data_IF_021693200834
#
_entry.id   IF_021693200834
#
_cell.length_a   1.000
_cell.length_b   1.000
_cell.length_c   1.000
_cell.angle_alpha   90.00
_cell.angle_beta   90.00
_cell.angle_gamma   90.00
#
_symmetry.space_group_name_H-M   'P 1'
#
loop_
_entity.id
_entity.type
_entity.pdbx_description
1 polymer ?
#
# COMPACT_ATOMS: atom_id res chain seq x y z
N UNK A 1 14.45 24.95 13.74
CA UNK A 1 15.26 25.39 12.65
C UNK A 1 14.24 25.66 11.72
N UNK A 2 14.34 27.12 11.09
CA UNK A 2 13.32 27.62 10.59
C UNK A 2 13.38 27.28 8.66
N UNK A 3 13.08 26.33 7.89
CA UNK A 3 13.33 26.67 6.48
C UNK A 3 12.30 27.46 6.04
N UNK A 4 12.39 28.61 5.50
CA UNK A 4 11.66 29.62 4.79
C UNK A 4 12.19 30.52 4.01
N UNK A 5 13.42 30.34 4.04
CA UNK A 5 14.31 31.13 3.04
C UNK A 5 15.06 30.30 1.71
N UNK A 6 14.78 29.95 1.11
CA UNK A 6 15.69 29.58 -0.26
C UNK A 6 14.59 29.58 -1.33
N UNK A 7 14.58 30.26 -1.65
CA UNK A 7 14.09 30.90 -3.35
C UNK A 7 15.60 30.58 -4.11
N UNK A 8 15.66 29.30 -4.96
CA UNK A 8 16.64 29.43 -6.36
C UNK A 8 15.47 29.78 -7.30
N UNK A 9 16.27 31.00 -8.21
CA UNK A 9 15.86 30.82 -9.67
C UNK A 9 16.69 29.75 -10.47
N UNK A 10 15.82 28.46 -10.99
CA UNK A 10 16.34 27.84 -11.71
C UNK A 10 16.56 28.17 -13.71
N UNK A 11 17.18 28.62 -13.86
CA UNK A 11 17.27 28.38 -15.38
C UNK A 11 17.27 27.65 -16.49
N UNK A 12 16.29 26.90 -17.13
CA UNK A 12 16.40 26.21 -17.51
C UNK A 12 17.03 26.08 -19.00
N UNK A 13 18.12 24.80 -19.27
CA UNK A 13 18.35 24.80 -20.95
C UNK A 13 17.71 24.99 -21.55
N UNK A 14 17.65 25.95 -22.89
CA UNK A 14 17.30 25.45 -24.07
C UNK A 14 16.46 25.02 -24.65
N UNK A 15 15.27 24.29 -24.84
CA UNK A 15 14.88 22.65 -25.72
C UNK A 15 14.94 23.69 -27.21
N UNK A 16 14.96 22.35 -28.33
CA UNK A 16 14.86 22.76 -29.55
C UNK A 16 13.43 22.70 -29.52
N UNK A 17 12.90 23.91 -30.36
CA UNK A 17 11.59 24.20 -30.64
C UNK A 17 11.41 23.15 -32.24
N UNK A 18 10.99 22.54 -32.01
CA UNK A 18 9.74 21.58 -32.62
C UNK A 18 8.33 21.68 -32.26
N UNK A 19 7.79 22.66 -33.20
CA UNK A 19 6.27 22.94 -33.21
C UNK A 19 5.34 21.60 -34.07
N UNK A 20 5.01 20.49 -32.71
CA UNK A 20 3.73 19.67 -33.13
C UNK A 20 2.71 20.62 -32.03
N UNK A 21 1.58 21.05 -33.31
CA UNK A 21 0.42 21.42 -32.70
C UNK A 21 -0.28 19.97 -32.02
N UNK A 22 -0.96 19.81 -30.95
CA UNK A 22 -1.67 19.07 -30.33
C UNK A 22 -3.03 19.62 -30.71
N UNK A 23 -4.11 19.21 -31.50
CA UNK A 23 -5.40 19.25 -31.03
C UNK A 23 -5.61 18.69 -29.99
N UNK A 24 -5.72 19.01 -29.18
CA UNK A 24 -7.04 18.37 -27.70
C UNK A 24 -8.23 17.65 -28.88
N UNK A 25 -8.94 16.33 -28.34
CA UNK A 25 -10.38 16.35 -28.40
C UNK A 25 -10.80 16.60 -27.76
N UNK A 26 -11.71 17.51 -27.32
CA UNK A 26 -13.12 17.68 -26.45
C UNK A 26 -14.03 17.20 -26.43
N UNK A 27 -13.99 15.55 -25.87
CA UNK A 27 -15.05 14.80 -25.53
C UNK A 27 -15.01 15.13 -24.38
N UNK A 28 -16.58 15.60 -24.03
CA UNK A 28 -17.15 15.30 -23.02
C UNK A 28 -17.78 14.08 -22.40
N UNK A 29 -17.75 13.56 -21.43
CA UNK A 29 -18.58 11.95 -21.67
C UNK A 29 -19.36 12.57 -20.54
N UNK A 30 -20.82 11.80 -20.98
CA UNK A 30 -22.21 12.13 -20.49
C UNK A 30 -22.32 10.81 -20.27
N UNK A 31 -22.43 10.35 -18.66
CA UNK A 31 -23.61 9.12 -18.91
C UNK A 31 -24.49 8.74 -19.14
N UNK A 32 -25.13 7.53 -19.79
CA UNK A 32 -26.23 7.07 -20.54
C UNK A 32 -26.98 6.94 -18.79
N UNK A 33 -28.33 8.22 -18.81
CA UNK A 33 -29.21 7.62 -18.28
C UNK A 33 -30.18 6.32 -19.02
N UNK A 34 -29.96 5.48 -18.09
CA UNK A 34 -31.05 4.33 -17.82
C UNK A 34 -30.06 3.11 -17.23
N UNK A 35 -29.78 3.25 -15.57
CA UNK A 35 -30.31 1.87 -14.69
C UNK A 35 -30.58 2.54 -13.52
N UNK A 36 -31.15 2.42 -12.92
CA UNK A 36 -31.13 2.59 -11.29
C UNK A 36 -29.86 1.88 -10.31
N UNK A 37 -29.05 1.82 -10.58
CA UNK A 37 -27.82 1.52 -9.16
C UNK A 37 -28.12 2.73 -8.05
N UNK A 38 -28.33 2.16 -7.02
CA UNK A 38 -28.38 2.90 -5.68
C UNK A 38 -27.18 4.04 -6.12
N UNK A 39 -27.29 5.03 -6.52
CA UNK A 39 -26.86 6.50 -6.00
C UNK A 39 -25.47 6.51 -5.17
N UNK A 40 -24.18 6.54 -5.72
CA UNK A 40 -23.14 6.49 -4.99
C UNK A 40 -23.15 7.71 -3.74
N UNK A 41 -24.60 8.50 -4.05
CA UNK A 41 -24.55 9.65 -2.90
C UNK A 41 -25.30 8.85 -2.12
N UNK A 42 -26.08 8.48 -2.56
CA UNK A 42 -27.05 7.35 -1.65
C UNK A 42 -26.32 6.45 -0.12
N UNK A 43 -25.34 5.86 -1.02
CA UNK A 43 -24.54 4.96 0.16
C UNK A 43 -23.71 6.40 0.98
N UNK A 44 -23.08 7.25 0.39
CA UNK A 44 -22.22 8.05 1.20
C UNK A 44 -23.35 8.73 1.85
N UNK A 45 -24.41 9.37 1.49
CA UNK A 45 -25.54 9.35 2.20
C UNK A 45 -25.90 8.21 3.26
N UNK A 46 -25.93 7.00 3.34
CA UNK A 46 -26.14 6.19 4.55
C UNK A 46 -25.43 5.98 5.11
N UNK A 47 -23.86 5.99 4.98
CA UNK A 47 -23.03 6.45 6.12
C UNK A 47 -22.77 7.90 6.74
N UNK A 48 -23.21 8.68 6.07
CA UNK A 48 -23.28 9.97 6.84
C UNK A 48 -24.38 10.22 7.26
N UNK A 49 -25.69 9.55 6.88
CA UNK A 49 -27.30 9.48 7.93
C UNK A 49 -27.11 8.13 8.94
N UNK A 50 -26.59 7.46 9.04
CA UNK A 50 -26.03 6.52 10.05
C UNK A 50 -25.18 7.17 11.21
N UNK A 51 -24.12 8.20 10.70
CA UNK A 51 -23.27 8.97 11.41
C UNK A 51 -24.41 10.34 12.31
N UNK A 52 -25.50 10.43 11.26
CA UNK A 52 -26.41 11.65 11.79
C UNK A 52 -27.17 11.18 13.45
N UNK A 53 -27.49 10.10 13.00
CA UNK A 53 -28.29 9.23 14.46
C UNK A 53 -27.51 10.10 15.58
N UNK A 54 -28.09 10.40 16.65
CA UNK A 54 -27.97 10.91 17.89
C UNK A 54 -27.08 9.89 18.88
N UNK A 55 -27.32 8.30 18.81
CA UNK A 55 -26.24 7.54 18.82
C UNK A 55 -25.26 7.56 17.58
N UNK A 56 -23.61 7.13 18.87
CA UNK A 56 -23.06 7.29 18.00
C UNK A 56 -22.69 5.56 17.29
N UNK A 57 -23.14 5.33 16.31
CA UNK A 57 -23.25 4.15 15.66
C UNK A 57 -22.26 3.46 15.41
N UNK A 58 -21.35 2.60 15.43
CA UNK A 58 -19.91 1.96 15.16
C UNK A 58 -20.61 1.29 13.71
N UNK A 59 -19.70 1.64 12.90
CA UNK A 59 -19.98 0.90 11.30
C UNK A 59 -18.72 -0.21 11.33
N UNK A 60 -18.85 -1.61 11.09
CA UNK A 60 -17.69 -2.64 10.85
C UNK A 60 -17.72 -3.03 9.63
N UNK A 61 -16.40 -2.59 8.90
CA UNK A 61 -16.22 -3.33 7.40
C UNK A 61 -16.77 -4.36 6.99
N UNK A 62 -16.88 -5.11 7.81
CA UNK A 62 -17.50 -6.93 7.26
C UNK A 62 -19.08 -6.60 6.83
N UNK A 63 -19.54 -5.56 7.62
CA UNK A 63 -21.31 -5.19 7.10
C UNK A 63 -20.85 -4.80 5.62
N UNK A 64 -19.89 -3.96 5.18
CA UNK A 64 -19.89 -3.20 4.12
C UNK A 64 -19.89 -4.40 2.66
N UNK A 65 -20.72 -4.77 2.28
CA UNK A 65 -21.09 -5.68 1.29
C UNK A 65 -20.41 -4.84 -0.03
N UNK A 66 -19.78 -4.92 -1.23
CA UNK A 66 -18.89 -4.44 -2.35
C UNK A 66 -18.11 -3.70 -1.93
N UNK A 67 -17.31 -3.13 -0.78
CA UNK A 67 -16.87 -1.97 -0.50
C UNK A 67 -15.19 -2.93 0.46
N UNK A 68 -14.33 -2.20 -0.77
CA UNK A 68 -13.24 -2.54 -0.09
C UNK A 68 -12.92 -1.67 0.80
N UNK A 69 -12.20 -2.32 2.08
CA UNK A 69 -12.00 -2.13 3.38
C UNK A 69 -11.22 -0.80 3.02
N UNK A 70 -11.84 0.13 3.95
CA UNK A 70 -10.75 2.02 3.63
C UNK A 70 -9.37 1.70 4.11
N UNK A 71 -8.56 1.85 3.84
CA UNK A 71 -7.41 1.61 4.53
C UNK A 71 -6.97 3.04 5.20
N UNK A 72 -7.42 4.32 4.95
CA UNK A 72 -6.82 5.36 5.37
C UNK A 72 -8.12 5.99 6.65
N UNK A 73 -8.49 5.00 7.46
CA UNK A 73 -9.83 5.62 8.53
C UNK A 73 -9.85 4.43 9.36
N UNK A 74 -10.60 4.91 10.65
CA UNK A 74 -10.94 3.98 11.59
C UNK A 74 -9.75 3.01 12.07
N UNK A 75 -10.63 2.32 13.11
CA UNK A 75 -9.54 1.07 14.08
C UNK A 75 -9.31 0.05 13.43
N UNK A 76 -8.49 -0.70 13.13
CA UNK A 76 -8.20 -2.11 13.09
C UNK A 76 -8.91 -2.88 14.45
N UNK A 77 -9.78 -3.60 14.01
CA UNK A 77 -10.58 -5.09 14.60
C UNK A 77 -9.62 -6.28 14.31
N UNK A 78 -9.29 -6.38 13.41
CA UNK A 78 -8.61 -7.59 12.75
C UNK A 78 -7.01 -7.50 12.08
N UNK A 79 -6.04 -7.84 12.86
CA UNK A 79 -5.06 -8.03 11.32
C UNK A 79 -4.66 -9.52 10.78
N UNK A 80 -4.42 -9.61 9.89
CA UNK A 80 -3.93 -11.01 9.42
C UNK A 80 -2.40 -10.70 9.11
N UNK A 81 -1.54 -11.64 9.09
CA UNK A 81 -0.22 -11.50 9.16
C UNK A 81 0.61 -13.17 9.08
N UNK A 82 1.61 -13.43 7.85
CA UNK A 82 1.96 -14.42 7.52
C UNK A 82 3.36 -14.23 7.53
N UNK A 83 3.53 -15.21 8.29
CA UNK A 83 5.27 -15.79 8.82
C UNK A 83 5.75 -16.87 7.94
N UNK A 84 6.65 -16.89 7.23
CA UNK A 84 7.15 -17.60 5.89
C UNK A 84 8.35 -17.72 6.50
N UNK A 85 9.22 -19.03 5.31
CA UNK A 85 10.79 -19.14 5.26
C UNK A 85 11.40 -17.75 4.84
N UNK A 86 10.68 -17.04 4.41
CA UNK A 86 11.54 -16.24 3.65
C UNK A 86 12.19 -14.80 4.35
N UNK A 87 12.56 -15.72 5.64
CA UNK A 87 13.81 -15.10 6.97
C UNK A 87 14.17 -15.75 7.42
N UNK A 88 15.43 -16.71 6.89
CA UNK A 88 16.49 -16.52 8.16
C UNK A 88 17.21 -15.81 8.76
N UNK A 89 18.24 -16.00 10.23
CA UNK A 89 18.53 -14.65 10.15
C UNK A 89 17.91 -13.33 10.08
N UNK A 90 18.35 -12.04 10.09
CA UNK A 90 17.86 -10.94 10.56
C UNK A 90 16.54 -10.45 10.17
N UNK A 91 16.03 -10.59 9.07
CA UNK A 91 14.83 -10.95 8.62
C UNK A 91 13.52 -11.15 9.76
N UNK A 92 13.71 -12.61 10.07
CA UNK A 92 12.93 -12.89 11.21
C UNK A 92 13.00 -12.23 12.30
N UNK A 93 14.25 -12.03 13.04
CA UNK A 93 14.03 -11.28 14.42
C UNK A 93 13.72 -10.00 13.87
N UNK A 94 13.60 -9.24 13.00
CA UNK A 94 13.30 -7.79 12.66
C UNK A 94 11.68 -8.15 12.50
N UNK A 95 10.89 -9.12 11.72
CA UNK A 95 9.66 -9.64 11.78
C UNK A 95 9.35 -9.81 13.31
N UNK A 96 9.92 -10.29 14.32
CA UNK A 96 9.31 -10.75 15.34
C UNK A 96 9.27 -9.70 16.27
N UNK A 97 9.93 -8.41 15.93
CA UNK A 97 10.00 -7.27 16.70
C UNK A 97 8.86 -6.55 16.82
N UNK A 98 8.23 -6.55 14.75
CA UNK A 98 7.11 -5.93 14.17
C UNK A 98 5.88 -6.42 14.76
N UNK A 99 6.03 -7.53 15.16
CA UNK A 99 4.65 -8.25 15.70
C UNK A 99 4.37 -7.88 16.91
N UNK A 100 5.50 -8.14 17.94
CA UNK A 100 5.58 -7.09 18.95
C UNK A 100 4.78 -6.25 19.06
N UNK A 101 5.56 -5.22 18.33
CA UNK A 101 5.05 -3.60 18.43
C UNK A 101 3.69 -3.57 18.23
N UNK A 102 3.19 -4.17 16.92
CA UNK A 102 1.50 -4.32 17.10
C UNK A 102 0.96 -4.87 18.37
N UNK A 103 1.40 -5.93 18.82
CA UNK A 103 0.64 -6.88 19.91
C UNK A 103 0.53 -5.47 20.89
N UNK A 104 1.07 -4.85 21.21
CA UNK A 104 1.50 -3.82 22.27
C UNK A 104 1.07 -2.54 21.77
N UNK A 105 0.82 -2.55 20.68
CA UNK A 105 0.07 -0.95 19.98
C UNK A 105 -1.15 -1.18 20.07
N UNK A 106 -1.94 -2.07 19.43
CA UNK A 106 -3.25 -2.63 19.22
C UNK A 106 -3.84 -3.62 20.02
N UNK A 107 -4.10 -2.96 21.43
CA UNK A 107 -4.58 -3.48 22.59
C UNK A 107 -5.72 -4.55 22.25
N UNK A 108 -6.86 -4.35 21.42
CA UNK A 108 -8.44 -4.26 21.03
C UNK A 108 -8.18 -5.19 19.83
N UNK A 109 -7.12 -5.22 19.03
CA UNK A 109 -7.44 -5.70 17.76
C UNK A 109 -7.26 -7.16 17.72
N UNK A 110 -7.40 -8.33 16.88
CA UNK A 110 -7.92 -9.67 16.63
C UNK A 110 -6.70 -10.15 15.65
N UNK A 111 -5.50 -10.81 16.20
CA UNK A 111 -4.79 -11.63 15.45
C UNK A 111 -4.51 -12.93 14.30
N UNK A 112 -4.73 -13.07 13.19
CA UNK A 112 -4.39 -14.17 12.16
C UNK A 112 -3.43 -13.91 11.89
N UNK A 113 -2.33 -15.54 12.32
CA UNK A 113 -1.09 -15.16 12.19
C UNK A 113 -0.77 -16.80 11.44
N UNK A 114 -0.57 -16.68 10.13
CA UNK A 114 -0.06 -17.89 9.33
C UNK A 114 1.15 -18.55 9.70
N UNK A 115 1.43 -19.28 9.59
CA UNK A 115 3.03 -19.83 9.69
C UNK A 115 3.00 -20.78 8.95
N UNK A 116 4.02 -21.19 8.39
CA UNK A 116 5.05 -22.00 7.45
C UNK A 116 4.68 -23.63 8.15
N UNK A 117 5.22 -23.66 9.33
CA UNK A 117 5.43 -24.92 10.14
C UNK A 117 5.39 -25.20 11.50
N UNK A 118 5.24 -25.91 12.26
CA UNK A 118 4.85 -26.05 13.74
C UNK A 118 6.01 -25.19 14.83
N UNK A 119 7.45 -25.16 14.28
CA UNK A 119 8.71 -24.38 15.01
C UNK A 119 8.25 -23.01 15.13
N UNK A 120 8.38 -22.57 13.77
CA UNK A 120 7.55 -21.09 13.11
C UNK A 120 6.66 -20.41 13.93
N UNK A 121 5.49 -21.23 14.34
CA UNK A 121 4.52 -21.93 15.26
C UNK A 121 4.47 -21.26 16.57
N UNK A 122 5.27 -21.87 17.41
CA UNK A 122 5.78 -21.84 18.60
C UNK A 122 7.16 -21.10 18.87
N UNK A 123 7.38 -20.53 17.84
CA UNK A 123 8.38 -19.26 18.38
C UNK A 123 7.51 -17.58 18.47
N UNK A 124 6.77 -17.82 17.64
CA UNK A 124 5.62 -16.58 18.13
C UNK A 124 4.94 -16.63 18.67
N UNK A 125 4.37 -17.99 18.96
CA UNK A 125 3.40 -18.21 20.66
C UNK A 125 4.26 -18.04 21.62
N UNK A 126 5.60 -17.68 21.66
CA UNK A 126 6.36 -17.66 23.20
C UNK A 126 6.38 -16.47 22.87
N UNK A 127 6.47 -15.28 21.81
CA UNK A 127 6.64 -14.04 22.59
C UNK A 127 5.34 -13.62 22.64
N UNK A 128 4.13 -14.22 22.53
CA UNK A 128 2.69 -13.94 22.98
C UNK A 128 2.85 -14.43 24.80
N UNK A 129 2.93 -15.57 24.81
CA UNK A 129 3.36 -15.68 26.39
C UNK A 129 4.56 -15.03 27.37
N UNK A 130 5.03 -14.38 26.47
CA UNK A 130 6.31 -13.38 27.54
C UNK A 130 5.70 -12.25 27.38
N UNK A 131 4.87 -11.71 26.51
CA UNK A 131 4.29 -10.28 26.85
C UNK A 131 3.24 -10.83 27.46
N UNK A 132 2.39 -11.92 27.90
CA UNK A 132 1.35 -11.54 28.62
C UNK A 132 1.97 -12.10 29.91
N UNK A 133 3.04 -12.58 30.19
CA UNK A 133 3.66 -13.24 31.54
C UNK A 133 4.37 -11.42 31.98
N UNK A 134 4.63 -10.68 31.00
CA UNK A 134 4.87 -9.57 31.52
C UNK A 134 3.58 -8.23 31.60
N UNK A 135 3.08 -8.62 32.36
CA UNK A 135 1.81 -7.57 32.38
C UNK A 135 1.24 -6.88 31.96
N UNK A 136 1.62 -7.08 30.32
CA UNK A 136 0.91 -6.04 28.82
C UNK A 136 0.11 -7.10 28.79
N UNK A 137 -1.28 -6.00 29.18
CA UNK A 137 -2.71 -6.60 28.95
C UNK A 137 -3.11 -7.07 27.53
N UNK A 138 -2.63 -8.04 27.48
CA UNK A 138 -2.48 -9.15 26.00
C UNK A 138 -3.64 -10.07 26.65
N UNK A 139 -4.93 -10.09 26.24
CA UNK A 139 -5.76 -11.08 26.04
C UNK A 139 -5.07 -11.84 24.87
N UNK A 140 -4.51 -13.04 25.23
CA UNK A 140 -3.96 -14.07 24.14
C UNK A 140 -5.32 -14.46 23.60
N UNK A 141 -6.28 -14.79 24.06
CA UNK A 141 -7.72 -15.60 22.78
C UNK A 141 -7.71 -14.58 21.51
N UNK A 142 -6.92 -13.14 21.90
CA UNK A 142 -7.28 -12.46 20.60
C UNK A 142 -6.16 -12.89 19.73
N UNK A 143 -5.39 -13.52 19.97
CA UNK A 143 -4.36 -13.93 18.76
C UNK A 143 -4.16 -15.23 18.75
N UNK A 144 -4.64 -15.46 17.27
CA UNK A 144 -4.86 -17.14 16.67
C UNK A 144 -3.36 -17.40 15.58
N UNK A 145 -2.25 -18.57 16.35
CA UNK A 145 -1.28 -18.66 15.24
C UNK A 145 -1.22 -19.84 15.04
N UNK A 146 -1.73 -20.46 13.99
CA UNK A 146 -1.57 -21.31 12.79
C UNK A 146 -1.02 -22.12 11.74
N UNK A 147 -0.26 -23.14 11.87
CA UNK A 147 0.45 -23.73 10.94
C UNK A 147 -0.40 -24.14 10.12
N UNK A 148 0.10 -23.99 8.86
CA UNK A 148 -0.66 -24.10 7.39
C UNK A 148 -0.72 -25.08 7.06
N UNK A 149 0.94 -25.95 7.16
CA UNK A 149 1.34 -27.10 6.55
C UNK A 149 2.08 -26.82 4.92
N UNK A 150 1.95 -25.53 4.35
CA UNK A 150 2.44 -24.79 3.52
C UNK A 150 3.56 -23.81 3.65
N UNK A 151 4.62 -23.60 2.55
CA UNK A 151 5.22 -22.63 2.58
C UNK A 151 4.87 -20.86 2.17
N UNK A 152 4.32 -20.64 3.14
CA UNK A 152 4.22 -18.88 2.79
C UNK A 152 4.89 -18.04 2.94
N UNK A 153 4.74 -17.08 1.90
CA UNK A 153 6.02 -16.04 2.31
C UNK A 153 5.38 -14.75 2.92
N UNK A 154 5.94 -13.72 3.57
CA UNK A 154 5.60 -12.99 4.54
C UNK A 154 4.55 -11.57 4.24
N UNK A 155 4.34 -11.65 2.87
CA UNK A 155 3.19 -10.77 2.11
C UNK A 155 2.08 -10.90 2.38
N UNK A 156 1.68 -10.67 3.69
CA UNK A 156 0.10 -11.12 3.77
C UNK A 156 -1.36 -9.77 2.94
N UNK A 157 -0.54 -8.70 2.81
CA UNK A 157 -1.09 -7.87 2.30
C UNK A 157 -1.21 -8.21 0.51
N UNK A 158 -0.99 -9.07 -0.20
CA UNK A 158 -0.78 -9.42 -1.41
C UNK A 158 -1.57 -10.63 -1.88
N UNK A 159 -1.14 -11.56 -1.12
CA UNK A 159 -1.80 -12.45 -0.57
C UNK A 159 -3.56 -13.01 -0.81
N UNK A 160 -3.94 -11.62 -0.43
CA UNK A 160 -5.20 -11.95 -0.38
C UNK A 160 -6.20 -10.25 -0.79
N UNK A 161 -6.95 -10.07 -1.33
CA UNK A 161 -8.18 -9.12 -1.20
C UNK A 161 -8.89 -8.91 -0.22
N UNK A 162 -9.77 -7.91 0.60
CA UNK A 162 -10.72 -7.97 1.75
C UNK A 162 -11.68 -7.19 1.01
N UNK A 163 -12.74 -7.46 0.44
CA UNK A 163 -14.08 -6.91 -0.08
C UNK A 163 -15.51 -7.28 1.18
N UNK A 164 -15.88 -6.16 1.84
CA UNK A 164 -16.50 -6.38 2.95
C UNK A 164 -15.98 -7.58 3.69
N UNK A 165 -17.01 -8.61 4.38
CA UNK A 165 -16.91 -9.47 4.52
C UNK A 165 -16.44 -10.65 3.76
N UNK A 166 -15.54 -10.67 2.18
CA UNK A 166 -15.04 -11.73 1.46
C UNK A 166 -13.77 -11.40 1.33
N UNK A 167 -13.37 -12.72 1.03
CA UNK A 167 -11.86 -12.92 0.83
C UNK A 167 -11.21 -13.39 0.19
N UNK A 168 -10.59 -12.65 -0.95
CA UNK A 168 -10.34 -13.22 -2.13
C UNK A 168 -8.65 -13.35 -2.63
N UNK A 169 -8.53 -14.34 -3.29
CA UNK A 169 -7.42 -14.51 -3.90
C UNK A 169 -7.16 -13.77 -5.12
N UNK A 170 -6.25 -13.17 -5.30
CA UNK A 170 -6.15 -12.19 -6.26
C UNK A 170 -5.39 -13.03 -7.51
N UNK A 171 -5.67 -12.85 -8.83
CA UNK A 171 -4.84 -13.04 -10.37
C UNK A 171 -4.10 -12.43 -10.01
N UNK A 172 -2.73 -12.93 -10.76
CA UNK A 172 -1.37 -12.30 -10.88
C UNK A 172 -0.60 -12.78 -12.29
N UNK A 173 -0.07 -12.19 -12.65
CA UNK A 173 1.00 -12.21 -13.30
C UNK A 173 2.29 -12.98 -13.29
N UNK A 174 2.57 -13.08 -12.39
CA UNK A 174 3.27 -14.04 -11.73
C UNK A 174 2.40 -15.65 -11.34
N UNK A 175 3.09 -16.79 -11.10
CA UNK A 175 2.39 -17.84 -9.92
C UNK A 175 3.10 -17.60 -8.65
N UNK A 176 2.34 -17.70 -7.58
CA UNK A 176 2.27 -17.30 -6.40
C UNK A 176 2.69 -19.30 -5.63
N UNK A 177 3.59 -19.28 -4.82
CA UNK A 177 3.65 -20.11 -4.10
C UNK A 177 2.08 -20.58 -3.73
N UNK A 178 1.93 -22.17 -3.64
CA UNK A 178 0.70 -22.59 -3.33
C UNK A 178 0.65 -22.54 -1.57
N UNK A 179 1.42 -22.06 -1.06
CA UNK A 179 1.15 -21.66 0.43
C UNK A 179 0.30 -20.12 0.05
N UNK A 180 0.79 -19.34 -0.67
CA UNK A 180 0.51 -17.91 -0.47
C UNK A 180 -1.42 -18.16 -1.08
N UNK A 181 -1.67 -18.78 -2.15
CA UNK A 181 -2.66 -19.06 -2.74
C UNK A 181 -3.79 -19.71 -1.97
N UNK A 182 -3.23 -20.27 -0.86
CA UNK A 182 -4.30 -21.15 0.02
C UNK A 182 -4.46 -19.75 1.21
N UNK A 183 -3.54 -18.96 1.66
CA UNK A 183 -4.17 -17.67 2.65
C UNK A 183 -5.35 -17.86 2.74
N UNK A 184 -6.17 -16.92 2.27
CA UNK A 184 -7.29 -16.66 1.99
C UNK A 184 -8.07 -17.38 2.71
N UNK A 185 -7.73 -18.75 2.05
CA UNK A 185 -9.16 -19.95 2.37
C UNK A 185 -9.03 -20.45 4.15
N UNK A 186 -7.65 -20.52 4.71
CA UNK A 186 -7.14 -20.49 5.78
C UNK A 186 -8.10 -19.46 6.64
N UNK A 187 -7.24 -18.21 6.31
CA UNK A 187 -8.32 -17.05 7.19
C UNK A 187 -9.74 -17.34 7.31
N UNK A 188 -10.06 -17.04 6.31
CA UNK A 188 -11.46 -17.81 6.50
C UNK A 188 -12.31 -18.90 7.17
N UNK A 189 -11.63 -19.99 7.21
CA UNK A 189 -11.71 -21.24 7.59
C UNK A 189 -11.44 -20.84 9.13
N UNK A 190 -10.33 -19.88 10.11
CA UNK A 190 -10.16 -19.52 10.84
C UNK A 190 -11.25 -18.68 11.31
N UNK A 191 -11.94 -17.90 10.46
CA UNK A 191 -12.46 -16.74 10.75
C UNK A 191 -14.27 -16.69 10.65
N UNK A 192 -15.07 -17.31 11.16
CA UNK A 192 -16.49 -17.64 10.55
C UNK A 192 -17.19 -16.30 10.17
N UNK A 193 -16.70 -15.14 10.43
CA UNK A 193 -17.74 -13.89 9.99
C UNK A 193 -17.10 -13.97 8.83
N UNK A 194 -16.11 -14.29 7.85
CA UNK A 194 -15.30 -14.06 6.99
C UNK A 194 -16.10 -14.91 5.71
N UNK A 195 -15.61 -14.40 4.54
CA UNK A 195 -16.31 -15.73 3.42
C UNK A 195 -15.47 -15.63 2.59
N UNK A 196 -14.77 -17.14 1.94
CA UNK A 196 -13.88 -17.12 0.87
C UNK A 196 -14.62 -17.08 -0.40
N UNK A 197 -14.25 -16.15 -1.47
CA UNK A 197 -14.47 -15.90 -2.45
C UNK A 197 -13.52 -15.90 -3.90
N UNK A 198 -13.72 -16.76 -5.19
CA UNK A 198 -13.41 -16.69 -5.52
C UNK A 198 -13.43 -15.86 -6.83
N UNK A 199 -12.51 -14.35 -7.29
CA UNK A 199 -13.58 -13.45 -8.29
C UNK A 199 -12.54 -13.62 -10.00
N UNK A 200 -12.66 -13.89 -10.82
CA UNK A 200 -12.00 -14.68 -12.16
C UNK A 200 -11.59 -12.85 -12.39
N UNK A 201 -10.51 -13.18 -13.33
CA UNK A 201 -10.15 -11.57 -13.64
C UNK A 201 -9.94 -10.65 -13.16
N UNK A 202 -10.02 -10.60 -11.23
CA UNK A 202 -9.19 -9.43 -11.14
C UNK A 202 -7.98 -9.72 -10.35
N UNK A 203 -7.15 -9.09 -11.21
CA UNK A 203 -5.63 -8.58 -11.45
C UNK A 203 -4.99 -7.39 -10.43
N UNK A 204 -5.62 -7.53 -9.03
CA UNK A 204 -5.56 -6.75 -8.19
C UNK A 204 -4.61 -7.33 -7.01
N UNK A 205 -2.93 -6.97 -7.08
CA UNK A 205 -2.58 -7.08 -5.87
C UNK A 205 -2.60 -6.16 -4.90
N UNK A 206 -2.60 -7.27 -3.66
CA UNK A 206 -2.72 -6.07 -2.16
C UNK A 206 -2.16 -4.79 -2.26
N UNK A 207 -0.84 -4.73 -2.53
CA UNK A 207 -0.11 -3.36 -2.11
C UNK A 207 -0.24 -2.41 -3.52
N UNK A 208 -1.08 -3.05 -5.15
CA UNK A 208 -1.67 -1.99 -5.88
C UNK A 208 -2.85 -1.13 -5.98
N UNK A 209 -3.35 -1.43 -4.60
CA UNK A 209 -4.94 -0.91 -4.32
C UNK A 209 -4.46 -0.01 -2.97
N UNK A 210 -5.05 1.21 -2.32
CA UNK A 210 -5.03 1.80 -1.69
C UNK A 210 -6.68 2.49 -1.83
N UNK A 211 -7.77 1.91 -0.50
CA UNK A 211 -9.27 2.29 -0.20
C UNK A 211 -9.34 3.32 0.65
N UNK A 212 -10.35 4.10 0.16
CA UNK A 212 -10.71 5.40 1.14
C UNK A 212 -12.00 5.06 1.10
N UNK A 213 -13.53 5.69 2.10
CA UNK A 213 -14.56 5.68 2.14
C UNK A 213 -15.34 5.75 0.79
N UNK A 214 -14.79 6.65 0.15
CA UNK A 214 -15.70 7.00 -1.49
C UNK A 214 -14.69 6.38 -2.46
N UNK A 215 -13.03 5.99 -2.39
CA UNK A 215 -12.77 6.05 -3.56
C UNK A 215 -11.74 4.74 -3.32
N UNK A 216 -11.13 4.15 -4.66
CA UNK A 216 -9.45 3.24 -4.40
C UNK A 216 -9.10 3.76 -5.60
N UNK A 217 -7.84 3.88 -5.26
CA UNK A 217 -6.89 4.00 -5.50
C UNK A 217 -5.96 2.97 -6.50
N UNK A 218 -5.94 2.46 -7.67
CA UNK A 218 -5.69 1.46 -8.76
C UNK A 218 -4.37 1.88 -8.82
N UNK A 219 -3.38 1.25 -9.01
CA UNK A 219 -1.95 1.36 -9.82
C UNK A 219 -2.14 0.78 -11.57
N UNK A 220 -2.05 1.57 -12.59
CA UNK A 220 -2.09 0.89 -13.73
C UNK A 220 -1.46 -0.55 -14.21
N UNK A 221 -1.05 -0.64 -13.31
CA UNK A 221 -0.18 -2.73 -13.71
C UNK A 221 -1.92 -3.15 -13.22
N UNK A 222 -2.55 -3.24 -12.75
CA UNK A 222 -3.85 -3.87 -12.63
C UNK A 222 -4.62 -3.62 -13.82
N UNK A 223 -4.79 -2.65 -14.25
CA UNK A 223 -5.51 -2.99 -16.06
C UNK A 223 -4.44 -3.58 -17.23
N UNK A 224 -3.37 -3.00 -16.58
CA UNK A 224 -1.96 -3.35 -17.70
C UNK A 224 -2.40 -5.46 -17.60
N UNK A 225 -2.49 -5.78 -16.38
CA UNK A 225 -2.30 -7.34 -16.68
C UNK A 225 -3.53 -7.88 -17.17
N UNK A 226 -4.74 -7.12 -16.31
CA UNK A 226 -5.86 -7.49 -17.03
C UNK A 226 -6.33 -7.51 -18.67
N UNK A 227 -5.45 -6.64 -19.39
CA UNK A 227 -5.53 -6.63 -20.73
C UNK A 227 -4.81 -7.58 -21.46
N UNK A 228 -3.46 -7.67 -20.50
CA UNK A 228 -2.63 -8.86 -21.46
C UNK A 228 -3.20 -10.32 -21.14
N UNK A 229 -3.94 -10.71 -19.46
CA UNK A 229 -4.56 -12.17 -19.72
C UNK A 229 -5.98 -11.95 -20.68
N UNK A 230 -6.65 -11.24 -20.89
CA UNK A 230 -7.62 -10.98 -21.98
C UNK A 230 -7.15 -11.17 -23.27
N UNK A 231 -6.40 -10.73 -23.64
CA UNK A 231 -5.49 -10.97 -24.73
C UNK A 231 -5.40 -12.74 -25.08
N UNK A 232 -5.00 -13.06 -23.68
CA UNK A 232 -4.31 -14.59 -23.66
C UNK A 232 -5.59 -15.30 -23.48
N UNK A 233 -7.16 -15.25 -23.24
CA UNK A 233 -8.16 -16.28 -22.35
C UNK A 233 -9.28 -15.01 -23.13
N UNK A 234 -9.35 -14.85 -24.14
CA UNK A 234 -10.76 -13.83 -24.34
C UNK A 234 -12.38 -14.50 -23.88
N UNK A 235 -12.69 -15.92 -24.17
CA UNK A 235 -13.72 -16.35 -23.59
C UNK A 235 -14.22 -16.70 -21.92
N UNK A 236 -12.64 -16.54 -21.33
CA UNK A 236 -12.85 -15.86 -19.57
C UNK A 236 -13.19 -14.58 -19.52
N UNK A 237 -13.25 -13.91 -20.20
CA UNK A 237 -13.56 -12.34 -19.91
C UNK A 237 -15.22 -12.33 -20.72
N UNK A 238 -15.21 -12.79 -21.95
CA UNK A 238 -17.19 -13.16 -22.23
C UNK A 238 -17.48 -13.06 -21.23
N UNK A 239 -17.04 -14.57 -20.39
CA UNK A 239 -18.08 -15.05 -19.08
C UNK A 239 -17.92 -13.72 -18.21
N UNK A 240 -17.05 -13.00 -17.63
CA UNK A 240 -17.36 -12.37 -16.72
C UNK A 240 -17.56 -11.25 -16.98
N UNK A 241 -17.65 -10.60 -18.00
CA UNK A 241 -18.89 -9.54 -18.74
C UNK A 241 -20.16 -9.59 -18.97
N UNK A 242 -20.42 -10.77 -19.20
CA UNK A 242 -21.95 -11.31 -19.08
C UNK A 242 -22.34 -11.55 -17.76
N UNK A 243 -21.62 -11.99 -16.88
CA UNK A 243 -21.82 -12.21 -15.27
C UNK A 243 -21.95 -10.51 -14.56
N UNK A 244 -21.28 -9.75 -15.08
CA UNK A 244 -21.20 -7.85 -14.82
C UNK A 244 -22.42 -7.02 -15.33
N UNK A 245 -23.62 -7.90 -16.30
CA UNK A 245 -24.01 -7.58 -17.28
C UNK A 245 -23.98 -6.06 -18.07
N UNK A 246 -22.30 -6.34 -18.62
CA UNK A 246 -21.78 -5.25 -19.68
C UNK A 246 -22.56 -5.62 -20.58
N UNK A 247 -23.13 -4.44 -21.25
CA UNK A 247 -23.65 -4.91 -22.62
C UNK A 247 -22.37 -3.88 -23.66
N UNK A 248 -22.98 -4.68 -24.48
CA UNK A 248 -22.27 -3.61 -25.81
C UNK A 248 -19.94 -3.68 -25.60
N UNK A 249 -20.11 -4.87 -24.37
CA UNK A 249 -18.59 -4.84 -25.01
C UNK A 249 -17.90 -5.10 -25.68
N UNK A 250 -18.13 -5.86 -26.61
CA UNK A 250 -17.75 -5.60 -27.87
C UNK A 250 -17.23 -4.18 -28.79
N UNK A 251 -18.02 -3.14 -28.47
CA UNK A 251 -17.66 -1.90 -28.69
C UNK A 251 -16.43 -1.12 -28.01
N UNK A 252 -16.19 -1.82 -26.82
CA UNK A 252 -15.34 -1.14 -25.86
C UNK A 252 -13.31 -1.64 -26.37
N UNK A 253 -12.50 -0.51 -26.18
CA UNK A 253 -11.32 -0.82 -25.97
C UNK A 253 -11.07 -1.92 -25.10
N UNK A 254 -9.77 -2.78 -24.99
CA UNK A 254 -10.26 -3.45 -23.70
C UNK A 254 -9.19 -2.71 -22.61
N UNK A 255 -8.86 -1.78 -22.52
CA UNK A 255 -8.82 -0.77 -21.40
C UNK A 255 -9.99 0.03 -20.45
N UNK A 256 -10.89 0.13 -21.28
CA UNK A 256 -11.87 0.47 -21.43
C UNK A 256 -12.94 -0.53 -21.21
N UNK A 257 -12.89 -1.32 -21.40
CA UNK A 257 -13.47 -2.40 -20.31
C UNK A 257 -12.86 -2.79 -19.61
N UNK A 258 -11.75 -3.28 -19.29
CA UNK A 258 -11.09 -3.67 -17.79
C UNK A 258 -11.72 -2.48 -17.15
N UNK A 259 -11.48 -0.82 -17.07
CA UNK A 259 -11.93 -0.50 -15.90
C UNK A 259 -13.83 -0.49 -15.87
N UNK A 260 -14.06 -0.52 -16.67
CA UNK A 260 -15.84 -0.64 -16.54
C UNK A 260 -16.09 -1.88 -15.38
N UNK A 261 -15.23 -3.67 -15.83
CA UNK A 261 -15.08 -4.59 -15.32
C UNK A 261 -14.72 -3.97 -13.60
N UNK A 262 -13.53 -3.42 -13.49
CA UNK A 262 -13.43 -3.23 -12.32
C UNK A 262 -14.68 -2.07 -11.41
N UNK A 263 -14.80 -1.18 -12.32
CA UNK A 263 -16.21 -0.24 -11.35
C UNK A 263 -17.41 -0.99 -11.09
N UNK A 264 -17.59 -1.66 -12.08
CA UNK A 264 -18.67 -2.74 -11.59
C UNK A 264 -18.62 -3.51 -10.42
N UNK A 265 -17.02 -4.31 -10.19
CA UNK A 265 -16.98 -5.33 -8.87
C UNK A 265 -16.37 -3.75 -7.81
N UNK A 266 -16.42 -3.15 -7.70
CA UNK A 266 -16.47 -1.84 -7.17
C UNK A 266 -17.42 -0.72 -6.96
N UNK A 267 -18.72 -1.06 -6.96
CA UNK A 267 -19.92 -0.06 -7.10
C UNK A 267 -19.89 0.88 -6.40
N UNK A 268 -19.54 0.81 -5.06
CA UNK A 268 -19.71 2.00 -4.04
C UNK A 268 -18.38 2.69 -3.62
N UNK A 269 -17.33 2.56 -4.70
CA UNK A 269 -16.16 3.43 -4.59
C UNK A 269 -15.79 4.07 -5.90
N UNK A 270 -15.37 5.95 -6.26
CA UNK A 270 -15.26 5.42 -7.17
C UNK A 270 -13.50 5.87 -7.28
N UNK A 271 -13.22 4.75 -8.54
CA UNK A 271 -11.77 4.36 -8.99
C UNK A 271 -10.93 5.63 -9.55
N UNK A 272 -9.98 5.57 -9.00
CA UNK A 272 -9.11 6.36 -9.39
C UNK A 272 -7.67 5.55 -9.55
N UNK A 273 -7.32 5.85 -11.47
CA UNK A 273 -5.86 5.11 -11.57
C UNK A 273 -4.85 5.83 -11.44
N UNK A 274 -3.70 5.25 -11.22
CA UNK A 274 -2.68 5.92 -10.29
C UNK A 274 -1.22 5.19 -11.68
N UNK A 275 -0.47 6.07 -12.20
CA UNK A 275 0.07 5.91 -13.26
C UNK A 275 -0.58 5.93 -14.47
N UNK A 276 0.02 5.97 -16.20
CA UNK A 276 -0.33 5.92 -17.43
C UNK A 276 -0.86 4.19 -17.64
N UNK A 277 -1.53 4.35 -18.73
CA UNK A 277 -2.11 2.79 -18.66
C UNK A 277 -1.29 2.40 -20.19
N UNK A 278 -0.82 1.86 -20.94
CA UNK A 278 -0.17 0.95 -22.03
C UNK A 278 0.86 0.99 -22.50
N UNK A 279 1.70 0.68 -23.65
CA UNK A 279 2.91 -0.01 -23.81
C UNK A 279 4.23 1.07 -23.50
N UNK A 280 4.89 0.61 -22.43
CA UNK A 280 6.08 1.50 -21.65
C UNK A 280 5.67 2.74 -20.82
N UNK A 281 4.88 3.23 -20.54
CA UNK A 281 3.98 3.96 -19.23
C UNK A 281 4.05 3.10 -18.39
N UNK A 282 4.78 3.35 -17.07
CA UNK A 282 3.98 2.61 -15.92
C UNK A 282 3.91 3.29 -14.54
N UNK A 283 3.24 2.88 -13.66
CA UNK A 283 3.30 3.50 -12.49
C UNK A 283 4.74 3.38 -11.91
N UNK A 284 5.09 4.40 -10.74
CA UNK A 284 6.32 4.73 -10.46
C UNK A 284 7.21 3.14 -9.58
N UNK A 285 6.49 2.59 -8.88
CA UNK A 285 7.08 1.37 -8.41
C UNK A 285 6.13 0.08 -8.82
N UNK A 286 6.31 -0.76 -8.51
CA UNK A 286 5.52 -1.88 -8.97
C UNK A 286 4.10 -1.99 -8.10
N UNK A 287 4.22 -1.59 -6.88
CA UNK A 287 3.12 -1.37 -6.12
C UNK A 287 3.41 -0.01 -5.76
N UNK A 288 1.26 0.73 -5.38
CA UNK A 288 1.39 1.84 -5.17
C UNK A 288 1.36 2.03 -3.95
N UNK A 289 1.14 1.16 -3.12
CA UNK A 289 1.37 1.59 -1.57
C UNK A 289 2.57 1.78 -1.04
N UNK A 290 3.97 1.61 -2.07
CA UNK A 290 5.08 1.57 -1.55
C UNK A 290 5.60 3.35 -1.96
N UNK A 291 4.80 3.53 -2.81
CA UNK A 291 5.16 5.60 -3.31
C UNK A 291 4.05 6.53 -2.67
N UNK A 292 3.28 5.63 -2.20
CA UNK A 292 1.71 6.56 -1.79
C UNK A 292 1.33 6.35 -0.69
N UNK A 293 0.27 7.36 0.20
CA UNK A 293 -0.62 6.69 1.55
C UNK A 293 -1.82 7.97 1.53
N UNK A 294 -2.37 7.45 0.72
CA UNK A 294 -4.12 8.69 1.54
C UNK A 294 -4.52 8.91 2.96
N UNK A 295 -4.33 9.96 3.81
CA UNK A 295 -4.37 9.87 5.35
C UNK A 295 -5.70 10.13 5.89
N UNK A 296 -6.75 10.46 4.44
CA UNK A 296 -7.51 10.26 5.36
C UNK A 296 -8.13 11.58 6.75
N UNK A 297 -7.06 12.41 6.13
CA UNK A 297 -6.80 13.63 7.27
C UNK A 297 -7.09 15.30 5.89
N UNK A 298 -7.85 15.94 6.58
CA UNK A 298 -7.90 17.27 5.65
C UNK A 298 -6.99 18.17 6.06
N UNK A 299 -6.17 19.16 5.15
CA UNK A 299 -5.43 20.03 5.37
C UNK A 299 -5.75 20.97 5.60
N UNK A 300 -5.42 21.65 7.05
CA UNK A 300 -6.46 22.43 7.43
C UNK A 300 -5.93 24.31 7.08
N UNK A 301 -5.39 24.53 5.95
CA UNK A 301 -5.21 25.56 5.38
C UNK A 301 -5.83 25.47 3.57
N UNK A 302 -5.69 24.38 2.92
CA UNK A 302 -6.23 24.19 1.98
C UNK A 302 -7.93 23.49 1.73
N UNK A 303 -8.41 23.06 2.90
CA UNK A 303 -9.61 22.37 2.82
C UNK A 303 -9.59 21.15 2.13
N UNK A 304 -8.14 20.69 1.45
CA UNK A 304 -8.36 19.62 0.31
C UNK A 304 -7.79 18.39 1.62
N UNK A 305 -8.61 17.05 1.03
CA UNK A 305 -7.75 15.41 1.26
C UNK A 305 -6.38 15.49 1.53
N UNK A 306 -5.53 14.68 1.89
CA UNK A 306 -4.15 14.36 2.08
C UNK A 306 -3.67 13.31 1.59
N UNK A 307 -2.84 13.26 0.73
CA UNK A 307 -1.90 12.00 -0.04
C UNK A 307 -0.51 12.54 -0.02
N UNK A 308 0.16 11.48 0.97
CA UNK A 308 1.65 11.48 1.11
C UNK A 308 2.16 10.89 -0.49
N UNK A 309 3.13 11.14 -0.77
CA UNK A 309 3.72 10.51 -2.31
C UNK A 309 5.53 10.85 -2.10
N UNK A 310 5.87 9.99 -2.66
CA UNK A 310 7.65 9.55 -2.51
C UNK A 310 7.97 10.60 -2.80
N UNK A 311 9.51 10.81 -2.96
CA UNK A 311 10.41 12.15 -3.50
C UNK A 311 11.61 11.41 -3.33
N UNK A 312 12.21 10.47 -4.19
CA UNK A 312 13.37 10.44 -5.00
C UNK A 312 14.64 11.41 -4.82
N UNK A 313 14.24 12.20 -5.36
CA UNK A 313 15.48 13.48 -5.08
C UNK A 313 15.34 14.30 -3.44
N UNK A 314 14.45 14.06 -3.05
CA UNK A 314 14.78 14.72 -1.84
C UNK A 314 15.21 14.16 -0.61
N UNK A 315 15.11 12.65 -0.39
CA UNK A 315 16.15 11.58 -0.16
C UNK A 315 17.57 11.78 -0.37
N UNK A 316 17.99 11.43 -2.00
CA UNK A 316 19.52 11.80 -2.34
C UNK A 316 19.77 13.49 -1.86
N UNK A 317 18.69 14.05 -1.64
CA UNK A 317 19.74 15.68 -1.31
C UNK A 317 19.68 15.45 -0.29
N UNK A 318 19.53 15.07 1.32
CA UNK A 318 18.99 15.02 2.23
C UNK A 318 20.63 13.71 3.08
N UNK A 319 20.91 12.97 2.09
CA UNK A 319 21.87 11.95 2.40
C UNK A 319 23.33 12.59 1.57
N UNK A 320 23.20 13.59 0.52
CA UNK A 320 24.47 14.11 -0.17
C UNK A 320 24.69 14.83 0.80
N UNK A 321 24.07 15.76 1.18
CA UNK A 321 24.45 16.74 1.97
C UNK A 321 24.56 15.88 4.06
N UNK A 322 24.39 15.44 3.77
CA UNK A 322 24.73 14.58 5.54
C UNK A 322 26.17 13.91 4.89
N UNK A 323 26.16 13.31 3.93
CA UNK A 323 27.53 12.57 3.55
C UNK A 323 28.97 13.87 3.83
N UNK A 324 28.58 14.87 3.10
CA UNK A 324 29.43 15.84 3.13
C UNK A 324 29.55 16.67 4.34
N UNK A 325 28.82 16.85 5.23
CA UNK A 325 29.18 17.41 6.41
C UNK A 325 29.13 16.39 7.59
N UNK A 326 28.58 15.54 7.77
CA UNK A 326 29.27 14.73 8.54
C UNK A 326 29.56 13.38 7.88
N UNK A 327 30.80 13.11 7.23
CA UNK A 327 30.99 11.84 6.33
C UNK A 327 30.94 10.48 7.67
N UNK A 328 31.37 10.80 8.94
CA UNK A 328 31.45 9.82 10.09
C UNK A 328 30.02 9.11 10.29
N UNK A 329 29.18 10.24 10.64
CA UNK A 329 28.19 9.62 11.05
C UNK A 329 27.40 9.06 9.50
N UNK A 330 27.44 9.34 8.71
CA UNK A 330 26.74 8.51 6.99
C UNK A 330 27.36 7.26 7.62
N UNK A 331 28.53 7.14 7.67
CA UNK A 331 29.65 5.78 7.38
C UNK A 331 28.96 4.82 8.72
N UNK A 332 28.49 5.06 9.60
CA UNK A 332 27.57 4.63 10.35
C UNK A 332 26.62 4.00 10.04
N UNK A 333 25.62 4.87 9.41
CA UNK A 333 24.22 4.74 8.79
C UNK A 333 24.55 3.31 8.13
N UNK A 334 25.65 3.34 7.17
CA UNK A 334 26.17 2.36 5.65
C UNK A 334 26.53 1.50 6.63
N UNK A 335 27.44 0.82 7.69
CA UNK A 335 27.64 -0.11 8.59
C UNK A 335 26.61 -0.67 9.62
N UNK A 336 25.79 0.49 9.60
CA UNK A 336 24.29 -0.21 10.65
C UNK A 336 23.52 -1.18 9.63
N UNK A 337 22.84 -0.49 8.57
CA UNK A 337 22.63 -1.41 7.39
C UNK A 337 22.67 -2.59 6.34
N UNK A 338 24.35 -2.45 6.37
CA UNK A 338 25.21 -3.95 5.86
C UNK A 338 24.54 -4.49 6.98
N UNK A 339 24.65 -4.38 7.96
CA UNK A 339 24.87 -5.48 9.44
C UNK A 339 23.49 -5.94 9.61
N UNK A 340 22.50 -5.43 9.47
CA UNK A 340 20.85 -5.97 9.56
C UNK A 340 20.34 -6.25 8.39
N UNK A 341 21.20 -6.49 6.84
CA UNK A 341 20.37 -7.18 5.79
C UNK A 341 20.90 -8.16 5.90
N UNK A 342 20.56 -9.49 5.48
CA UNK A 342 21.23 -10.72 5.28
C UNK A 342 22.01 -10.59 4.11
N UNK A 343 22.66 -11.83 4.08
CA UNK A 343 23.73 -11.75 2.61
C UNK A 343 24.42 -10.65 2.08
N UNK A 344 24.58 -9.25 2.73
CA UNK A 344 24.55 -8.05 2.18
C UNK A 344 26.13 -8.33 1.78
N UNK A 345 25.53 -8.52 0.09
CA UNK A 345 27.39 -8.35 -0.62
C UNK A 345 27.70 -6.85 -0.60
N UNK A 346 27.34 -5.65 -0.81
CA UNK A 346 27.67 -4.52 -1.17
C UNK A 346 27.88 -4.07 0.47
N UNK A 347 29.25 -3.20 0.06
CA UNK A 347 30.38 -2.47 0.77
C UNK A 347 29.77 -1.18 1.70
N UNK A 348 29.17 -0.62 1.06
CA UNK A 348 28.80 0.43 1.11
C UNK A 348 27.02 0.55 0.58
N UNK A 349 26.15 -0.19 1.09
CA UNK A 349 24.69 -0.25 0.67
C UNK A 349 23.93 0.87 0.57
N UNK A 350 24.25 1.50 1.50
CA UNK A 350 23.25 3.33 1.36
C UNK A 350 24.24 4.13 0.29
N UNK A 351 25.02 3.87 -0.29
CA UNK A 351 26.16 4.94 -1.20
C UNK A 351 25.29 4.22 -2.49
N UNK A 352 25.47 2.94 -2.52
CA UNK A 352 24.76 1.82 -3.71
C UNK A 352 23.67 2.52 -4.08
N UNK A 353 22.43 2.45 -3.01
CA UNK A 353 21.09 2.83 -3.57
C UNK A 353 20.76 4.06 -3.93
N UNK A 354 21.48 5.11 -2.81
CA UNK A 354 21.40 6.50 -3.12
C UNK A 354 22.13 6.88 -4.61
N UNK A 355 23.28 6.45 -4.78
CA UNK A 355 23.77 6.27 -6.64
C UNK A 355 22.89 5.95 -7.34
N UNK A 356 22.44 4.72 -7.42
CA UNK A 356 21.54 4.29 -8.64
C UNK A 356 20.25 5.37 -8.18
N UNK A 357 19.52 5.72 -7.33
CA UNK A 357 18.49 6.46 -7.44
C UNK A 357 18.78 7.32 -7.97
N UNK A 358 20.08 8.32 -8.04
CA UNK A 358 20.46 9.48 -8.41
C UNK A 358 20.70 9.56 -9.90
N UNK A 359 20.92 8.03 -10.41
CA UNK A 359 21.66 7.80 -11.77
C UNK A 359 19.97 7.42 -12.22
N UNK A 360 19.19 7.05 -12.01
CA UNK A 360 17.94 6.30 -12.51
C UNK A 360 17.00 7.82 -12.88
N UNK A 361 17.26 8.79 -11.55
CA UNK A 361 16.64 10.61 -11.77
C UNK A 361 17.27 11.00 -13.03
N UNK A 362 18.16 11.06 -13.41
CA UNK A 362 18.67 11.82 -13.99
C UNK A 362 19.27 11.12 -15.30
N UNK A 363 19.03 10.26 -15.25
CA UNK A 363 19.24 9.76 -16.98
C UNK A 363 18.09 8.58 -17.30
N UNK A 364 17.35 8.18 -16.82
CA UNK A 364 16.05 7.84 -16.63
C UNK A 364 14.62 7.98 -16.74
N UNK A 365 14.71 9.51 -16.24
CA UNK A 365 13.71 10.01 -16.08
C UNK A 365 12.94 9.41 -14.33
N UNK A 366 13.66 8.55 -13.60
CA UNK A 366 12.76 7.48 -12.63
C UNK A 366 11.67 8.32 -11.68
N UNK A 367 12.45 10.10 -11.72
CA UNK A 367 11.43 11.08 -10.74
C UNK A 367 10.19 11.76 -12.25
N UNK A 368 10.23 11.41 -13.14
CA UNK A 368 9.18 12.10 -13.99
C UNK A 368 7.97 11.66 -13.31
N UNK A 369 7.76 10.26 -12.97
CA UNK A 369 6.98 9.45 -12.60
C UNK A 369 6.27 9.43 -11.50
N UNK A 370 6.79 9.89 -10.61
CA UNK A 370 6.92 10.28 -9.08
C UNK A 370 5.55 11.90 -9.29
N UNK A 371 6.64 12.61 -10.44
CA UNK A 371 6.01 14.33 -9.83
C UNK A 371 4.43 14.31 -10.93
N UNK A 372 4.81 13.02 -12.22
CA UNK A 372 3.41 12.98 -12.94
C UNK A 372 2.25 12.46 -11.63
N UNK A 373 2.38 11.37 -10.99
CA UNK A 373 1.45 10.66 -10.04
C UNK A 373 0.86 11.88 -9.18
N UNK A 374 1.83 12.74 -8.47
CA UNK A 374 1.76 13.62 -7.64
C UNK A 374 0.74 15.13 -8.01
N UNK A 375 1.09 15.24 -9.31
CA UNK A 375 0.57 16.48 -10.23
C UNK A 375 -0.89 16.00 -10.31
N UNK A 376 -0.91 14.82 -10.61
CA UNK A 376 -2.30 13.90 -11.20
C UNK A 376 -3.47 14.17 -9.99
N UNK A 377 -2.80 14.02 -8.55
CA UNK A 377 -3.35 13.93 -7.41
C UNK A 377 -3.76 15.38 -7.37
N UNK A 378 -2.56 15.91 -7.32
CA UNK A 378 -3.17 17.83 -7.16
C UNK A 378 -4.17 18.03 -8.26
N UNK A 379 -4.57 17.85 -9.33
CA UNK A 379 -5.52 17.77 -10.23
C UNK A 379 -6.81 17.39 -10.10
N UNK A 380 -6.93 16.25 -9.50
CA UNK A 380 -7.78 15.80 -8.90
C UNK A 380 -8.41 16.53 -7.25
N UNK A 381 -8.01 17.32 -7.10
CA UNK A 381 -8.35 18.07 -6.07
C UNK A 381 -7.69 17.53 -4.38
N UNK A 382 -6.47 16.75 -4.71
CA UNK A 382 -5.64 16.69 -3.13
C UNK A 382 -4.87 17.53 -2.85
N UNK A 383 -4.25 17.35 -1.77
CA UNK A 383 -2.90 18.19 -0.82
C UNK A 383 -1.94 17.11 -1.71
N UNK A 384 -0.98 17.31 -1.83
CA UNK A 384 0.27 16.32 -1.73
C UNK A 384 0.89 16.86 -0.93
N UNK A 385 1.43 15.79 0.02
CA UNK A 385 2.92 16.21 0.53
C UNK A 385 3.98 15.53 0.12
N UNK A 386 5.36 15.71 0.32
CA UNK A 386 6.09 14.93 -0.24
C UNK A 386 7.31 14.71 0.84
N UNK A 387 7.03 12.71 0.58
CA UNK A 387 8.42 12.34 1.37
C UNK A 387 9.49 11.95 1.16
N UNK A 388 10.82 12.21 1.87
CA UNK A 388 11.80 10.60 0.97
C UNK A 388 11.55 9.40 0.70
N UNK A 389 12.33 8.82 -0.37
CA UNK A 389 11.56 7.78 -0.61
C UNK A 389 13.10 7.05 -1.56
N UNK A 390 13.63 5.86 -1.02
CA UNK A 390 14.79 5.22 -1.70
C UNK A 390 14.11 3.55 -2.13
N UNK A 391 13.84 3.58 -3.06
CA UNK A 391 13.40 2.18 -3.41
C UNK A 391 13.30 2.46 -4.68
N UNK A 392 13.76 0.98 -5.10
CA UNK A 392 13.33 0.47 -6.93
C UNK A 392 13.14 -1.08 -6.86
N UNK A 393 12.62 -1.40 -7.83
CA UNK A 393 11.97 -3.12 -8.29
C UNK A 393 13.44 -3.44 -8.96
N UNK A 394 14.39 -2.82 -8.92
CA UNK A 394 15.92 -3.55 -9.76
C UNK A 394 16.91 -3.56 -8.58
N UNK A 395 16.16 -2.97 -7.34
CA UNK A 395 17.48 -3.16 -5.71
C UNK A 395 17.12 -4.62 -5.50
N UNK A 396 18.18 -5.21 -5.46
CA UNK A 396 17.95 -6.80 -5.09
C UNK A 396 18.96 -6.52 -3.59
N UNK A 397 18.28 -7.45 -2.43
CA UNK A 397 19.20 -7.52 -1.13
C UNK A 397 19.32 -5.77 -0.82
N UNK A 398 19.15 -4.95 -0.91
CA UNK A 398 19.00 -3.83 -0.27
C UNK A 398 17.86 -3.57 -0.12
N UNK A 399 17.80 -2.50 1.37
CA UNK A 399 16.19 -2.16 1.83
C UNK A 399 16.18 -1.23 0.96
N UNK A 400 14.76 -1.56 0.76
CA UNK A 400 13.41 -0.13 0.08
C UNK A 400 12.81 0.48 1.32
N UNK A 401 13.55 1.70 0.83
CA UNK A 401 13.24 2.91 1.80
C UNK A 401 12.07 3.56 1.72
N UNK A 402 11.17 3.55 2.20
CA UNK A 402 9.82 4.01 1.79
C UNK A 402 8.81 4.19 3.32
N UNK A 403 8.35 5.17 4.01
CA UNK A 403 7.54 6.11 4.80
C UNK A 403 6.07 5.78 4.29
N UNK A 404 6.02 5.53 3.46
CA UNK A 404 4.46 5.19 2.51
C UNK A 404 3.67 4.04 2.77
N UNK A 405 4.47 2.79 2.60
CA UNK A 405 4.52 1.87 2.97
C UNK A 405 4.09 1.42 4.61
N UNK A 406 2.91 2.01 5.13
CA UNK A 406 2.96 2.20 6.64
C UNK A 406 1.25 1.79 7.21
N UNK A 407 0.99 1.33 8.30
CA UNK A 407 -0.48 0.99 8.49
C UNK A 407 -0.99 2.12 9.70
N UNK A 408 -1.94 2.35 8.72
CA UNK A 408 -3.19 3.40 9.72
C UNK A 408 -3.89 2.79 11.18
N UNK A 409 -3.52 2.84 11.80
CA UNK A 409 -4.71 2.23 12.86
C UNK A 409 -5.43 3.67 13.65
N UNK A 410 -6.53 3.65 13.47
CA UNK A 410 -7.11 5.35 13.89
C UNK A 410 -6.24 6.47 14.10
N UNK A 411 -5.84 6.64 15.20
CA UNK A 411 -5.33 7.98 15.15
C UNK A 411 -3.41 7.46 15.26
N UNK A 412 -2.91 6.22 15.17
CA UNK A 412 -1.65 6.06 15.30
C UNK A 412 -1.07 5.75 13.52
N UNK A 413 -0.05 6.18 13.37
CA UNK A 413 0.24 5.50 12.12
C UNK A 413 1.55 4.60 12.47
N UNK A 414 1.69 3.65 12.24
CA UNK A 414 3.19 2.83 11.90
C UNK A 414 3.49 2.98 10.93
N UNK A 415 4.80 3.68 10.99
CA UNK A 415 5.68 4.00 10.31
C UNK A 415 6.75 3.20 9.73
N UNK A 416 7.03 2.69 8.74
CA UNK A 416 8.75 1.97 8.69
C UNK A 416 9.83 2.93 8.87
N UNK A 417 10.59 2.68 9.56
CA UNK A 417 11.67 3.21 10.03
C UNK A 417 13.18 2.85 9.67
N UNK A 418 14.01 3.23 8.94
CA UNK A 418 14.96 2.85 8.81
C UNK A 418 16.62 2.86 9.28
N UNK A 419 16.02 3.47 10.69
CA UNK A 419 17.22 4.07 11.32
C UNK A 419 18.16 5.01 10.80
N UNK A 420 17.69 6.05 9.55
CA UNK A 420 18.22 7.37 9.31
C UNK A 420 17.23 8.36 10.28
N UNK A 421 17.56 9.27 11.32
CA UNK A 421 17.21 10.25 12.14
C UNK A 421 16.64 10.71 10.88
N UNK A 422 17.49 11.66 10.07
CA UNK A 422 17.72 12.65 9.27
C UNK A 422 16.66 12.66 7.97
N UNK A 423 15.93 11.25 7.61
CA UNK A 423 15.08 10.62 6.69
C UNK A 423 14.04 10.58 7.71
N UNK A 424 13.81 9.94 8.75
CA UNK A 424 12.62 9.37 9.86
C UNK A 424 12.13 9.74 10.51
N UNK A 425 12.92 11.20 10.54
CA UNK A 425 12.32 12.37 11.29
C UNK A 425 11.37 13.09 10.23
N UNK A 426 11.46 13.46 8.95
CA UNK A 426 11.32 13.98 7.92
C UNK A 426 9.68 13.55 7.82
N UNK A 427 9.57 12.43 7.31
CA UNK A 427 8.50 11.48 7.09
C UNK A 427 7.74 11.84 8.69
N UNK A 428 8.12 11.22 9.29
CA UNK A 428 7.44 11.57 11.11
C UNK A 428 6.89 12.67 11.44
N UNK A 429 7.57 14.12 10.63
CA UNK A 429 7.26 15.07 10.88
C UNK A 429 5.68 15.26 9.76
N UNK A 430 5.60 14.76 8.44
CA UNK A 430 4.46 14.99 7.99
C UNK A 430 3.12 14.31 8.32
N UNK A 431 3.46 13.17 9.16
CA UNK A 431 2.18 12.77 9.73
C UNK A 431 1.56 13.46 11.00
N UNK A 432 2.57 13.77 11.97
CA UNK A 432 2.31 14.30 13.04
C UNK A 432 1.69 15.60 12.85
N UNK A 433 1.90 15.96 11.41
CA UNK A 433 1.42 17.13 11.27
C UNK A 433 -0.66 17.21 10.92
N UNK A 434 -0.38 15.99 10.27
CA UNK A 434 -1.76 15.60 10.16
C UNK A 434 -2.37 15.03 11.62
N UNK A 435 -1.75 15.24 12.74
CA UNK A 435 -2.66 14.39 13.80
C UNK A 435 -2.20 13.33 14.35
N UNK A 436 -1.18 12.66 13.50
CA UNK A 436 -0.92 11.06 13.58
C UNK A 436 0.24 11.03 15.02
N UNK A 437 -0.19 9.94 15.77
CA UNK A 437 0.56 9.31 16.45
C UNK A 437 1.42 8.46 16.01
N UNK A 438 2.95 9.17 15.35
CA UNK A 438 3.94 8.25 14.53
C UNK A 438 4.43 7.16 15.45
N UNK A 439 3.89 6.04 15.56
CA UNK A 439 4.68 4.69 16.01
C UNK A 439 5.92 4.36 14.75
N UNK A 440 7.21 4.68 15.32
CA UNK A 440 8.23 3.99 14.10
C UNK A 440 8.34 2.19 14.51
N UNK A 441 8.57 1.46 13.30
CA UNK A 441 8.81 0.46 12.94
C UNK A 441 9.88 0.20 12.47
N UNK A 442 10.65 -0.70 12.79
CA UNK A 442 12.12 -0.80 11.84
C UNK A 442 11.86 -2.04 11.02
N UNK A 443 12.36 -1.47 9.86
CA UNK A 443 11.91 -2.53 8.62
C UNK A 443 13.07 -2.31 7.40
N UNK A 444 14.45 -2.11 8.29
CA UNK A 444 15.71 -2.24 7.25
C UNK A 444 15.64 -3.49 6.96
N UNK A 445 15.85 -4.69 7.66
CA UNK A 445 15.85 -6.30 7.06
C UNK A 445 14.56 -6.42 5.97
N UNK A 446 13.60 -6.49 6.71
CA UNK A 446 12.78 -6.56 6.31
C UNK A 446 12.52 -6.36 4.18
N UNK A 447 12.94 -5.09 4.64
CA UNK A 447 12.98 -4.27 3.41
C UNK A 447 13.83 -4.59 2.12
N UNK A 448 14.57 -5.14 2.54
CA UNK A 448 15.26 -5.88 1.58
C UNK A 448 15.13 -6.65 0.78
N UNK A 449 13.72 -7.32 1.39
CA UNK A 449 12.61 -8.35 0.29
C UNK A 449 12.16 -7.93 -0.07
N UNK A 450 11.85 -6.55 -1.00
CA UNK A 450 11.24 -5.47 -1.62
C UNK A 450 9.59 -5.36 -1.15
N UNK A 451 9.78 -5.40 0.01
CA UNK A 451 8.32 -4.84 0.77
C UNK A 451 8.58 -3.84 1.89
N UNK A 452 7.58 -3.69 2.52
CA UNK A 452 7.52 -2.89 4.05
C UNK A 452 6.55 -3.52 5.28
N UNK A 453 5.87 -2.72 5.91
CA UNK A 453 4.79 -2.79 6.78
C UNK A 453 3.48 -3.27 6.32
N UNK A 454 3.30 -2.72 5.06
CA UNK A 454 1.77 -2.63 4.62
C UNK A 454 1.89 -3.73 4.28
N UNK A 455 2.95 -4.10 3.08
CA UNK A 455 2.89 -5.42 2.83
C UNK A 455 3.01 -7.02 3.50
N UNK A 456 3.53 -6.39 4.94
CA UNK A 456 3.20 -7.75 5.58
C UNK A 456 2.12 -8.34 6.53
N UNK A 457 1.55 -7.61 5.91
CA UNK A 457 0.00 -7.12 6.65
C UNK A 457 -1.21 -6.97 6.17
N UNK A 458 -2.61 -7.72 6.47
CA UNK A 458 -3.54 -7.41 5.43
C UNK A 458 -4.62 -7.35 6.86
N UNK A 459 -5.08 -5.86 6.83
CA UNK A 459 -6.65 -5.82 7.43
C UNK A 459 -7.82 -6.59 6.94
N UNK A 460 -8.25 -7.39 8.23
CA UNK A 460 -9.40 -8.42 7.63
C UNK A 460 -10.89 -7.27 8.21
N UNK A 461 -10.38 -6.48 9.18
CA UNK A 461 -11.60 -6.07 10.09
C UNK A 461 -11.31 -4.30 10.03
N UNK A 462 -12.07 -3.12 10.39
CA UNK A 462 -12.00 -2.30 10.89
C UNK A 462 -13.20 -2.06 11.67
N UNK A 463 -13.37 -0.81 12.38
CA UNK A 463 -14.30 -0.03 12.88
C UNK A 463 -14.59 1.53 12.97
N UNK A 464 -15.60 2.19 12.18
CA UNK A 464 -15.52 3.16 11.66
C UNK A 464 -16.32 3.86 13.23
N UNK A 465 -15.82 5.37 13.74
CA UNK A 465 -16.86 6.03 14.31
C UNK A 465 -17.61 6.74 13.37
N UNK A 466 -18.82 6.66 13.70
CA UNK A 466 -20.05 7.83 12.82
C UNK A 466 -20.38 9.21 13.41
#
# INVERSE_FOLDING_TARGET
MKISHLKFEYKPSQKPQGKLAYKEPEDIFRPSEDRKYDDPVSNIKKLRQMSNSKKRETVKSINMDGYMIPANKGKITHLCLTYGISGYGPVKENYQKVFKTFLQNMPDARFTVLTSDDKNRKELQSIVDELASSGIKNNPERIKIVNTGQEVSIWAQDSTLVIGNKVIVPEREYIPDEGDKAVARKITRLNPSLKFENIEGLFIDGGNQLATEDKIFLGSDTVNFMMKDMKKYPSKYDRITGELNIKEAEKLSQEELCKLMLTRTFPHQKLVFIGDIGEGEKQPEAHIDLFMTPLGKVDPETGKEVITVGDPFLACKILDKLKENDPEKYAKYEEMIKNKIPNCHERHPLNTITNFIFEEIFLMGYKVNFDKAAKKLEEEGYKVERIPYLTHSSLNNLPNITYNNGLIDGDNFFMPAFNIPELDEIASEVYRKYGYNVIPVEMTSISSQRGALNCITKVLEREYES
#
